data_IF_730733077688
#
_entry.id   IF_730733077688
#
_cell.length_a   1.000
_cell.length_b   1.000
_cell.length_c   1.000
_cell.angle_alpha   90.00
_cell.angle_beta   90.00
_cell.angle_gamma   90.00
#
_symmetry.space_group_name_H-M   'P 1'
#
loop_
_entity.id
_entity.type
_entity.pdbx_description
1 polymer ?
#
# COMPACT_ATOMS: atom_id res chain seq x y z
N UNK A 1 -3.96 57.98 -10.73
CA UNK A 1 -4.23 56.52 -10.96
C UNK A 1 -3.79 55.45 -10.25
N UNK A 2 -4.67 54.82 -9.57
CA UNK A 2 -4.58 53.73 -8.28
C UNK A 2 -5.12 52.91 -9.22
N UNK A 3 -4.04 51.86 -10.11
CA UNK A 3 -4.36 50.51 -10.47
C UNK A 3 -4.48 49.50 -9.43
N UNK A 4 -5.90 49.35 -9.26
CA UNK A 4 -6.68 48.28 -7.94
C UNK A 4 -6.26 47.21 -8.22
N UNK A 5 -5.18 46.64 -7.61
CA UNK A 5 -4.61 45.08 -7.70
C UNK A 5 -6.12 44.63 -7.79
N UNK A 6 -6.29 43.11 -8.95
CA UNK A 6 -7.21 41.86 -9.01
C UNK A 6 -7.55 41.64 -7.50
N UNK A 7 -8.49 41.30 -6.97
CA UNK A 7 -8.62 40.36 -5.51
C UNK A 7 -9.05 38.89 -6.02
N UNK A 8 -8.39 38.69 -6.58
CA UNK A 8 -8.17 36.83 -6.96
C UNK A 8 -9.23 36.00 -5.54
N UNK A 9 -10.22 36.90 -5.25
CA UNK A 9 -11.49 35.62 -4.44
C UNK A 9 -11.41 34.43 -5.12
N UNK A 10 -10.09 33.50 -4.28
CA UNK A 10 -10.17 31.88 -4.95
C UNK A 10 -11.39 31.49 -4.80
N UNK A 11 -12.30 30.63 -5.53
CA UNK A 11 -13.35 30.06 -5.60
C UNK A 11 -12.83 28.55 -4.48
N UNK A 12 -12.41 28.65 -3.54
CA UNK A 12 -12.40 27.82 -2.57
C UNK A 12 -13.74 26.56 -2.43
N UNK A 13 -15.02 26.98 -3.16
CA UNK A 13 -16.05 26.28 -2.66
C UNK A 13 -16.22 24.17 -3.20
N UNK A 14 -14.87 24.32 -4.34
CA UNK A 14 -14.67 23.33 -4.61
C UNK A 14 -13.38 22.23 -3.53
N UNK A 15 -12.53 23.04 -2.69
CA UNK A 15 -11.51 22.59 -1.97
C UNK A 15 -12.82 22.62 -0.65
N UNK A 16 -13.87 23.05 -0.40
CA UNK A 16 -14.87 23.39 0.94
C UNK A 16 -15.29 21.94 0.97
N UNK A 17 -16.08 21.07 -0.16
CA UNK A 17 -16.38 19.60 -0.19
C UNK A 17 -15.37 18.83 0.22
N UNK A 18 -13.75 18.89 -0.03
CA UNK A 18 -13.19 18.21 0.53
C UNK A 18 -13.21 17.84 1.80
N UNK A 19 -13.19 19.10 2.61
CA UNK A 19 -13.09 19.16 4.06
C UNK A 19 -14.14 18.74 4.77
N UNK A 20 -15.28 19.29 4.65
CA UNK A 20 -15.98 19.18 5.79
C UNK A 20 -16.54 18.30 6.72
N UNK A 21 -16.39 17.19 6.67
CA UNK A 21 -16.28 15.66 7.58
C UNK A 21 -15.33 15.24 7.45
N UNK A 22 -14.42 14.87 8.44
CA UNK A 22 -13.75 13.95 8.64
C UNK A 22 -14.04 12.55 8.75
N UNK A 23 -13.25 11.66 8.23
CA UNK A 23 -14.15 9.94 8.16
C UNK A 23 -14.25 9.88 9.63
N UNK A 24 -15.18 9.01 9.91
CA UNK A 24 -15.61 8.24 11.44
C UNK A 24 -14.67 7.36 11.56
N UNK A 25 -13.95 7.69 12.70
CA UNK A 25 -12.97 6.89 12.94
C UNK A 25 -13.61 6.09 14.29
N UNK A 26 -13.39 4.67 14.14
CA UNK A 26 -13.44 3.97 15.51
C UNK A 26 -12.38 2.86 15.68
N UNK A 27 -12.44 2.78 16.66
CA UNK A 27 -11.19 1.33 17.03
C UNK A 27 -12.07 0.29 18.09
N UNK A 28 -11.92 -0.97 17.36
CA UNK A 28 -12.50 -1.75 17.96
C UNK A 28 -11.59 -2.55 19.31
N UNK A 29 -12.32 -3.79 19.84
CA UNK A 29 -11.72 -3.83 20.96
C UNK A 29 -10.43 -4.54 20.77
N UNK A 30 -10.70 -5.26 19.54
CA UNK A 30 -9.46 -6.10 19.60
C UNK A 30 -7.76 -5.04 18.66
N UNK A 31 -8.33 -4.10 18.54
CA UNK A 31 -7.52 -2.77 18.45
C UNK A 31 -7.29 -2.42 16.86
N UNK A 32 -8.15 -3.24 15.82
CA UNK A 32 -8.68 -2.48 14.62
C UNK A 32 -9.03 -1.43 14.68
N UNK A 33 -8.64 -0.64 13.64
CA UNK A 33 -8.66 0.94 13.50
C UNK A 33 -10.14 0.90 11.91
N UNK A 34 -11.25 1.31 11.87
CA UNK A 34 -12.10 1.42 11.20
C UNK A 34 -12.22 2.83 10.77
N UNK A 35 -12.06 3.43 9.82
CA UNK A 35 -12.48 4.66 9.18
C UNK A 35 -13.36 4.29 7.70
N UNK A 36 -14.85 5.75 8.21
CA UNK A 36 -15.79 5.08 7.20
C UNK A 36 -15.91 6.85 6.79
N UNK A 37 -16.38 6.71 5.62
CA UNK A 37 -16.57 8.10 4.30
C UNK A 37 -17.95 8.12 3.96
N UNK A 38 -18.52 8.55 4.39
CA UNK A 38 -19.85 8.44 3.82
C UNK A 38 -19.71 9.66 2.85
N UNK A 39 -20.12 9.11 1.11
CA UNK A 39 -20.24 9.43 0.02
C UNK A 39 -21.10 9.26 -0.92
N UNK A 40 -22.40 10.09 -1.04
CA UNK A 40 -24.02 9.73 -1.70
C UNK A 40 -23.72 10.44 -3.22
N UNK A 41 -22.86 10.54 -3.31
CA UNK A 41 -22.94 11.03 -4.93
C UNK A 41 -22.91 10.22 -6.16
N UNK A 42 -22.35 8.83 -5.58
CA UNK A 42 -22.96 7.79 -6.96
C UNK A 42 -23.08 6.21 -5.71
N UNK A 43 -24.08 5.31 -6.03
CA UNK A 43 -24.37 4.17 -5.83
C UNK A 43 -23.10 3.06 -5.73
N UNK A 44 -22.02 3.67 -5.01
CA UNK A 44 -20.71 2.76 -5.65
C UNK A 44 -20.08 3.12 -3.70
N UNK A 45 -19.16 2.04 -3.20
CA UNK A 45 -18.23 1.77 -2.13
C UNK A 45 -16.59 1.51 -2.40
N UNK A 46 -15.64 2.03 -2.12
CA UNK A 46 -14.19 1.22 -2.04
C UNK A 46 -14.39 0.66 -0.22
N UNK A 47 -13.89 -0.44 -0.33
CA UNK A 47 -13.95 -1.08 0.73
C UNK A 47 -12.23 -1.52 0.75
N UNK A 48 -11.37 -1.31 1.42
CA UNK A 48 -9.95 -1.50 1.72
C UNK A 48 -9.69 -2.11 3.35
N UNK A 49 -8.37 -2.81 3.09
CA UNK A 49 -7.88 -3.57 4.45
C UNK A 49 -6.34 -2.65 4.38
N UNK A 50 -5.74 -2.04 5.17
CA UNK A 50 -4.52 -1.49 5.08
C UNK A 50 -3.60 -2.08 6.30
N UNK A 51 -2.69 -2.79 6.00
CA UNK A 51 -2.01 -3.36 6.72
C UNK A 51 -0.91 -2.28 6.60
N UNK A 52 -0.62 -1.90 7.82
CA UNK A 52 0.70 -1.18 8.60
C UNK A 52 2.02 -2.12 8.70
N UNK A 53 2.34 -2.59 6.86
CA UNK A 53 3.58 -3.63 6.82
C UNK A 53 3.56 -2.89 5.27
N UNK A 54 5.13 -3.01 5.09
CA UNK A 54 5.68 -3.01 3.50
C UNK A 54 7.03 -3.09 3.66
N UNK A 55 7.47 -3.16 2.01
CA UNK A 55 9.15 -3.89 1.65
C UNK A 55 9.72 -2.93 3.29
N UNK A 56 10.00 -1.79 4.07
CA UNK A 56 11.10 -1.67 5.08
C UNK A 56 10.53 -2.65 6.40
N UNK A 57 9.73 -3.01 6.60
CA UNK A 57 9.11 -3.92 7.67
C UNK A 57 9.72 -5.63 7.64
N UNK A 58 10.08 -6.05 6.35
CA UNK A 58 10.54 -7.25 6.37
C UNK A 58 12.07 -8.01 7.66
N UNK A 59 12.41 -6.78 8.63
CA UNK A 59 13.17 -7.17 9.51
C UNK A 59 14.68 -7.99 8.86
N UNK A 60 14.92 -9.72 9.52
CA UNK A 60 16.31 -9.74 8.93
C UNK A 60 16.08 -10.05 7.08
N UNK A 61 15.23 -10.03 6.59
CA UNK A 61 15.05 -10.27 5.18
C UNK A 61 14.61 -9.19 4.31
N UNK A 62 15.01 -7.84 4.63
CA UNK A 62 14.87 -6.59 4.00
C UNK A 62 15.63 -6.46 2.58
N UNK A 63 14.79 -6.48 1.52
CA UNK A 63 15.29 -6.85 0.43
C UNK A 63 14.88 -8.11 -0.43
N UNK A 64 13.72 -8.79 0.14
CA UNK A 64 13.57 -10.24 0.05
C UNK A 64 11.87 -10.11 -0.45
N UNK A 65 11.25 -8.94 -0.13
CA UNK A 65 9.75 -8.42 -0.92
C UNK A 65 9.16 -9.65 -0.42
N UNK A 66 8.90 -9.84 0.67
CA UNK A 66 8.58 -10.65 1.39
C UNK A 66 6.68 -10.23 1.76
N UNK A 67 6.35 -8.86 1.60
CA UNK A 67 5.65 -7.59 1.59
C UNK A 67 4.63 -7.94 0.35
N UNK A 68 5.51 -7.93 -1.08
CA UNK A 68 4.69 -8.38 -2.14
C UNK A 68 4.24 -9.47 -2.35
N UNK A 69 5.19 -10.18 -1.77
CA UNK A 69 5.09 -11.70 -2.25
C UNK A 69 4.03 -12.17 -1.43
N UNK A 70 3.45 -11.61 -0.25
CA UNK A 70 2.42 -12.24 0.48
C UNK A 70 0.84 -11.72 -0.38
N UNK A 71 1.00 -10.13 -0.64
CA UNK A 71 0.04 -9.69 -1.93
C UNK A 71 -0.56 -10.25 -2.97
N UNK A 72 0.60 -10.94 -3.60
CA UNK A 72 0.59 -11.83 -3.99
C UNK A 72 -0.92 -13.44 -4.45
N UNK A 73 -0.42 -13.58 -3.14
CA UNK A 73 -0.82 -14.82 -2.22
C UNK A 73 -2.00 -14.84 -1.66
N UNK A 74 -2.33 -13.74 -0.99
CA UNK A 74 -3.70 -13.84 -0.03
C UNK A 74 -5.22 -14.16 -0.40
N UNK A 75 -4.94 -13.97 -2.15
CA UNK A 75 -6.29 -13.79 -3.00
C UNK A 75 -6.12 -15.60 -3.12
N UNK A 76 -5.14 -16.07 -3.06
CA UNK A 76 -4.83 -17.90 -3.52
C UNK A 76 -5.20 -18.66 -3.25
N UNK A 77 -5.76 -18.99 -1.21
CA UNK A 77 -6.25 -19.61 -1.01
C UNK A 77 -6.51 -19.25 0.55
N UNK A 78 -8.06 -19.13 1.00
CA UNK A 78 -8.23 -19.41 2.47
C UNK A 78 -8.92 -20.57 3.03
N UNK A 79 -9.41 -20.66 4.09
CA UNK A 79 -10.00 -22.05 4.60
C UNK A 79 -11.38 -22.24 4.30
N UNK A 80 -11.66 -21.07 3.82
CA UNK A 80 -13.21 -21.33 3.49
C UNK A 80 -13.57 -20.88 1.86
N UNK A 81 -11.98 -20.21 1.29
CA UNK A 81 -12.65 -19.96 -0.41
C UNK A 81 -11.28 -20.26 -0.93
N UNK A 82 -11.25 -21.21 -2.32
CA UNK A 82 -10.33 -21.24 -3.16
C UNK A 82 -9.86 -20.24 -3.95
N UNK A 83 -8.40 -19.88 -4.57
CA UNK A 83 -7.98 -18.77 -5.00
C UNK A 83 -9.32 -18.29 -5.87
N UNK A 84 -9.49 -19.00 -7.10
CA UNK A 84 -10.61 -18.34 -8.10
C UNK A 84 -11.75 -18.15 -7.71
N UNK A 85 -12.23 -18.62 -6.67
CA UNK A 85 -13.47 -18.10 -5.78
C UNK A 85 -13.57 -16.73 -5.15
N UNK A 86 -12.56 -16.31 -4.88
CA UNK A 86 -12.36 -14.88 -4.38
C UNK A 86 -12.63 -13.93 -5.33
N UNK A 87 -11.64 -14.25 -6.60
CA UNK A 87 -12.35 -13.10 -7.67
C UNK A 87 -13.51 -13.22 -8.40
N UNK A 88 -13.92 -14.45 -8.38
CA UNK A 88 -15.31 -14.95 -9.27
C UNK A 88 -16.31 -14.33 -8.36
N UNK A 89 -16.36 -14.44 -6.96
CA UNK A 89 -17.54 -13.95 -6.09
C UNK A 89 -17.30 -12.59 -6.02
N UNK A 90 -16.46 -11.88 -6.04
CA UNK A 90 -16.25 -10.33 -6.54
C UNK A 90 -16.85 -10.01 -7.51
N UNK A 91 -16.21 -10.54 -8.70
CA UNK A 91 -16.90 -10.02 -10.31
C UNK A 91 -18.87 -10.22 -10.34
N UNK A 92 -19.01 -11.70 -9.66
CA UNK A 92 -20.40 -11.46 -9.68
C UNK A 92 -21.31 -10.76 -9.08
N UNK A 93 -20.95 -9.66 -8.02
CA UNK A 93 -21.04 -8.57 -7.82
C UNK A 93 -21.05 -6.99 -8.29
N UNK A 94 -20.60 -7.51 -9.57
CA UNK A 94 -19.82 -6.40 -10.17
C UNK A 94 -18.73 -5.39 -9.81
N UNK A 95 -18.05 -5.95 -9.12
CA UNK A 95 -16.75 -5.44 -8.07
C UNK A 95 -15.80 -5.95 -8.94
N UNK A 96 -14.52 -4.85 -8.83
CA UNK A 96 -13.38 -5.10 -8.83
C UNK A 96 -12.00 -5.27 -7.87
N UNK A 97 -11.05 -6.15 -7.86
CA UNK A 97 -10.60 -6.32 -6.40
C UNK A 97 -9.05 -6.53 -6.82
N UNK A 98 -8.40 -5.82 -6.36
CA UNK A 98 -6.75 -5.31 -6.27
C UNK A 98 -5.91 -5.31 -4.77
N UNK A 99 -5.14 -5.19 -5.53
CA UNK A 99 -4.24 -5.01 -3.99
C UNK A 99 -2.60 -4.52 -4.91
N UNK A 100 -2.24 -3.80 -3.56
CA UNK A 100 -0.33 -3.19 -3.73
C UNK A 100 0.07 -3.21 -2.40
N UNK A 101 1.23 -3.20 -2.55
CA UNK A 101 2.21 -3.27 -1.66
C UNK A 101 3.28 -1.85 -2.11
N UNK A 102 3.41 -0.89 -1.05
CA UNK A 102 4.53 0.04 -1.17
C UNK A 102 5.66 -0.23 0.02
N UNK A 103 6.80 0.59 0.54
CA UNK A 103 7.55 0.82 1.59
C UNK A 103 6.57 0.58 2.81
N UNK A 104 5.46 1.40 2.77
CA UNK A 104 5.17 0.97 4.18
C UNK A 104 3.65 0.59 4.60
N UNK A 105 3.24 0.25 3.21
CA UNK A 105 1.73 -0.51 3.55
C UNK A 105 1.53 -1.46 2.26
N UNK A 106 0.56 -2.28 2.69
CA UNK A 106 -0.18 -3.34 2.01
C UNK A 106 -1.22 -2.86 1.93
N UNK A 107 -1.73 -2.75 0.83
CA UNK A 107 -3.05 -2.36 0.54
C UNK A 107 -4.08 -3.85 0.02
N UNK A 108 -5.01 -3.97 0.42
CA UNK A 108 -6.22 -5.27 -0.49
C UNK A 108 -7.53 -4.37 -0.23
N UNK A 109 -7.67 -4.04 -1.66
CA UNK A 109 -9.04 -3.28 -1.86
C UNK A 109 -10.02 -3.85 -2.98
N UNK A 110 -11.51 -3.20 -2.58
CA UNK A 110 -12.56 -4.00 -3.45
C UNK A 110 -13.22 -2.65 -4.06
N UNK A 111 -14.00 -2.43 -4.86
CA UNK A 111 -14.52 -1.52 -5.45
C UNK A 111 -15.89 -2.16 -6.12
N UNK A 112 -16.93 -1.93 -5.43
CA UNK A 112 -18.55 -2.71 -6.10
C UNK A 112 -19.80 -1.42 -5.64
N UNK A 113 -20.74 -1.80 -6.46
CA UNK A 113 -21.85 -1.80 -6.08
C UNK A 113 -22.09 -0.70 -4.18
N UNK A 114 -22.82 -0.41 -3.76
CA UNK A 114 -22.86 0.17 -2.11
C UNK A 114 -23.57 -1.06 -1.55
N UNK A 115 -24.42 -1.50 -2.23
CA UNK A 115 -25.11 -2.82 -1.86
C UNK A 115 -24.83 -3.70 -1.31
N UNK A 116 -23.60 -3.98 -2.41
CA UNK A 116 -22.70 -5.23 -1.54
C UNK A 116 -21.49 -5.03 -0.82
N UNK A 117 -21.66 -4.07 -0.09
CA UNK A 117 -20.27 -3.93 0.79
C UNK A 117 -19.77 -5.01 2.06
N UNK A 118 -21.01 -5.53 2.34
CA UNK A 118 -20.95 -6.56 3.33
C UNK A 118 -19.90 -7.91 2.42
N UNK A 119 -20.29 -8.42 1.31
CA UNK A 119 -19.60 -9.25 -0.12
C UNK A 119 -18.29 -8.61 0.25
N UNK A 120 -17.62 -7.25 0.32
CA UNK A 120 -16.78 -7.16 0.18
C UNK A 120 -15.80 -7.21 1.03
N UNK A 121 -16.54 -7.12 2.45
CA UNK A 121 -15.98 -7.15 3.97
C UNK A 121 -15.87 -8.61 4.10
N UNK A 122 -16.79 -8.88 3.58
CA UNK A 122 -16.03 -10.67 4.08
C UNK A 122 -15.42 -11.35 3.58
N UNK A 123 -14.99 -11.22 2.36
CA UNK A 123 -13.58 -11.29 1.31
C UNK A 123 -12.41 -10.96 1.62
N UNK A 124 -12.53 -9.57 1.74
CA UNK A 124 -11.29 -9.11 2.60
C UNK A 124 -10.99 -9.56 4.13
N UNK A 125 -11.66 -10.04 4.77
CA UNK A 125 -11.38 -10.63 6.32
C UNK A 125 -11.11 -11.68 6.13
N UNK A 126 -11.76 -12.78 5.00
CA UNK A 126 -11.02 -14.20 4.77
C UNK A 126 -9.64 -14.08 4.52
N UNK A 127 -9.37 -13.40 3.05
CA UNK A 127 -8.34 -13.18 2.10
C UNK A 127 -6.99 -12.49 3.55
N UNK A 128 -7.46 -11.88 4.30
CA UNK A 128 -6.39 -10.78 5.17
C UNK A 128 -6.15 -11.41 6.41
N UNK A 129 -7.40 -12.05 7.03
CA UNK A 129 -6.83 -12.92 8.31
C UNK A 129 -6.82 -14.63 7.79
N UNK A 130 -7.70 -14.93 7.05
CA UNK A 130 -7.36 -17.00 7.23
C UNK A 130 -6.81 -17.02 5.54
N UNK A 131 -6.15 -16.74 4.96
CA UNK A 131 -5.33 -16.56 4.39
C UNK A 131 -4.31 -18.25 4.78
N UNK A 132 -4.21 -19.35 3.70
CA UNK A 132 -3.81 -20.28 4.02
C UNK A 132 -2.25 -20.58 3.49
N UNK A 133 -2.20 -20.15 2.55
CA UNK A 133 -0.77 -19.77 1.77
C UNK A 133 -0.28 -21.16 0.92
N UNK A 134 -1.31 -21.50 0.13
CA UNK A 134 -0.76 -23.34 -0.46
C UNK A 134 0.46 -22.78 -0.90
N UNK A 135 0.75 -24.33 -0.43
CA UNK A 135 2.09 -24.34 -1.13
C UNK A 135 3.07 -24.61 -2.69
N UNK A 136 1.41 -25.08 -3.34
CA UNK A 136 1.59 -24.96 -4.84
C UNK A 136 1.68 -24.08 -5.17
N UNK A 137 0.92 -23.06 -4.75
CA UNK A 137 0.43 -21.65 -5.13
C UNK A 137 2.11 -20.96 -4.83
N UNK A 138 2.74 -20.93 -3.69
CA UNK A 138 3.58 -20.54 -3.01
C UNK A 138 4.70 -20.30 -4.15
N UNK A 139 5.03 -22.07 -4.41
CA UNK A 139 5.96 -21.56 -6.01
C UNK A 139 5.29 -21.42 -6.90
N UNK A 140 4.20 -21.72 -7.17
CA UNK A 140 3.56 -20.95 -8.87
C UNK A 140 3.79 -19.32 -8.61
N UNK A 141 3.53 -18.79 -7.70
CA UNK A 141 3.52 -16.80 -7.44
C UNK A 141 5.16 -16.64 -7.58
N UNK A 142 6.41 -17.51 -7.14
CA UNK A 142 7.29 -16.90 -6.69
C UNK A 142 7.84 -17.17 -8.49
N UNK A 143 7.46 -18.13 -9.11
CA UNK A 143 7.60 -17.90 -10.93
C UNK A 143 7.16 -16.73 -11.73
N UNK A 144 5.68 -16.08 -10.93
CA UNK A 144 5.00 -15.12 -11.82
C UNK A 144 5.94 -13.99 -11.38
N UNK A 145 6.85 -13.58 -10.09
CA UNK A 145 7.24 -12.58 -9.44
C UNK A 145 8.31 -12.95 -10.01
N UNK A 146 9.11 -13.76 -10.33
CA UNK A 146 10.57 -13.91 -10.99
C UNK A 146 10.60 -12.97 -12.23
N UNK A 147 9.31 -12.96 -13.01
CA UNK A 147 9.10 -12.50 -14.78
C UNK A 147 8.52 -11.30 -14.21
N UNK A 148 8.26 -10.83 -13.30
CA UNK A 148 7.90 -9.46 -13.23
C UNK A 148 9.19 -8.60 -12.71
N UNK A 149 10.07 -9.37 -11.98
CA UNK A 149 11.36 -8.85 -11.86
C UNK A 149 12.02 -8.68 -12.65
N UNK A 150 12.23 -10.04 -13.84
CA UNK A 150 12.55 -9.73 -15.28
C UNK A 150 12.20 -8.56 -16.28
N UNK A 151 10.77 -8.34 -16.01
CA UNK A 151 10.24 -7.64 -16.83
C UNK A 151 10.74 -6.03 -16.18
N UNK A 152 10.98 -6.08 -14.88
CA UNK A 152 11.46 -4.64 -14.60
C UNK A 152 12.98 -4.46 -14.99
N UNK A 153 13.46 -5.21 -15.00
CA UNK A 153 14.80 -5.08 -15.25
C UNK A 153 14.81 -5.22 -16.55
N UNK A 154 14.45 -4.90 -17.88
CA UNK A 154 14.32 -4.81 -18.72
C UNK A 154 13.49 -3.71 -19.18
N UNK A 155 13.07 -2.98 -18.23
CA UNK A 155 12.68 -1.28 -18.14
C UNK A 155 13.69 -0.23 -18.02
N UNK A 156 14.12 0.10 -18.38
CA UNK A 156 14.99 1.37 -18.42
C UNK A 156 14.39 2.21 -17.14
N UNK A 157 13.72 3.20 -17.20
CA UNK A 157 12.99 3.84 -16.54
C UNK A 157 12.52 3.04 -14.85
N UNK A 158 12.36 1.97 -14.88
CA UNK A 158 12.22 1.24 -13.16
C UNK A 158 13.50 1.20 -12.96
N UNK A 159 15.28 0.76 -14.06
CA UNK A 159 16.25 0.90 -13.26
C UNK A 159 17.02 2.10 -12.86
N UNK A 160 16.49 3.33 -13.74
CA UNK A 160 16.56 4.38 -13.19
C UNK A 160 16.05 4.75 -11.50
N UNK A 161 14.84 4.73 -11.85
CA UNK A 161 13.94 4.16 -10.23
C UNK A 161 14.94 3.79 -9.32
N UNK A 162 15.50 2.56 -9.03
CA UNK A 162 16.30 1.75 -8.79
C UNK A 162 17.69 2.15 -7.89
N UNK A 163 18.17 2.73 -9.25
CA UNK A 163 19.80 2.92 -9.02
C UNK A 163 19.55 4.58 -8.24
N UNK A 164 18.45 5.32 -8.36
CA UNK A 164 18.20 6.81 -7.61
C UNK A 164 18.11 6.59 -6.09
N UNK A 165 17.00 5.41 -5.97
CA UNK A 165 16.61 5.38 -4.72
C UNK A 165 17.92 4.38 -3.46
N UNK A 166 19.10 3.31 -4.41
CA UNK A 166 20.30 2.83 -4.01
C UNK A 166 21.24 4.22 -3.53
N UNK A 167 21.58 4.90 -4.60
CA UNK A 167 22.04 5.77 -4.61
C UNK A 167 21.89 7.02 -3.28
N UNK A 168 20.74 7.39 -3.01
CA UNK A 168 20.16 8.16 -2.05
C UNK A 168 19.94 7.65 -1.06
N UNK A 169 19.95 6.63 -0.47
CA UNK A 169 19.68 5.62 0.57
C UNK A 169 21.28 5.03 1.13
N UNK A 170 21.66 5.07 2.23
CA UNK A 170 22.91 3.98 2.30
C UNK A 170 22.50 3.28 3.74
N UNK A 171 21.54 3.64 4.38
CA UNK A 171 21.44 2.68 5.21
C UNK A 171 19.98 2.21 5.64
N UNK A 172 19.01 3.33 5.51
CA UNK A 172 17.43 3.26 5.21
C UNK A 172 16.65 2.02 4.17
N UNK A 173 16.00 1.60 4.69
CA UNK A 173 15.24 0.15 4.05
C UNK A 173 14.80 0.66 2.55
N UNK A 174 14.84 2.00 2.05
CA UNK A 174 14.24 2.48 0.76
C UNK A 174 15.10 2.43 0.13
N UNK A 175 16.55 1.53 -0.02
CA UNK A 175 17.11 1.51 -0.87
C UNK A 175 16.83 0.43 -1.42
N UNK A 176 16.14 -0.51 -1.12
CA UNK A 176 15.55 -1.72 -1.46
C UNK A 176 14.61 -1.84 -2.67
N UNK A 177 14.63 -2.41 -3.42
CA UNK A 177 13.26 -2.18 -4.56
C UNK A 177 11.93 -3.55 -3.65
N UNK A 178 10.79 -3.09 -3.66
CA UNK A 178 9.62 -3.55 -3.01
C UNK A 178 9.42 -5.10 -3.65
N UNK A 179 9.58 -5.39 -4.94
CA UNK A 179 9.72 -6.98 -5.34
C UNK A 179 11.20 -7.58 -4.60
N UNK A 180 12.05 -6.69 -4.29
CA UNK A 180 13.26 -7.73 -3.63
C UNK A 180 14.29 -7.82 -4.77
N UNK A 181 15.24 -8.37 -4.06
CA UNK A 181 16.54 -8.72 -5.35
C UNK A 181 15.60 -10.01 -5.41
N UNK A 182 16.54 -10.34 -6.91
CA UNK A 182 16.20 -11.60 -7.75
C UNK A 182 16.83 -12.75 -6.58
N UNK A 183 18.13 -12.50 -6.41
CA UNK A 183 18.87 -13.47 -5.37
C UNK A 183 18.49 -13.95 -4.30
N UNK A 184 18.01 -12.69 -3.39
CA UNK A 184 17.29 -12.64 -1.80
C UNK A 184 15.95 -13.49 -2.03
N UNK A 185 15.52 -13.05 -3.16
CA UNK A 185 13.52 -13.38 -3.54
C UNK A 185 13.50 -14.67 -3.45
N UNK A 186 14.88 -15.65 -4.37
CA UNK A 186 14.82 -17.35 -4.23
C UNK A 186 14.93 -17.85 -3.04
N UNK A 187 15.84 -17.40 -2.29
CA UNK A 187 16.31 -17.91 -1.26
C UNK A 187 14.95 -18.03 -0.08
N UNK A 188 13.75 -16.97 -0.30
CA UNK A 188 12.55 -16.99 0.63
C UNK A 188 12.03 -18.11 0.65
N UNK A 189 12.15 -18.80 2.01
CA UNK A 189 10.69 -20.31 2.20
C UNK A 189 9.24 -20.10 2.95
N UNK A 190 8.71 -20.88 2.11
CA UNK A 190 7.45 -20.58 2.72
C UNK A 190 6.84 -20.20 4.10
N UNK A 191 7.94 -21.11 5.23
CA UNK A 191 7.98 -20.65 6.66
C UNK A 191 8.35 -19.53 7.00
N UNK A 192 9.59 -18.40 6.57
CA UNK A 192 9.36 -17.22 6.43
C UNK A 192 8.23 -16.40 5.93
N UNK A 193 7.48 -16.40 4.54
CA UNK A 193 6.12 -16.00 4.28
C UNK A 193 5.16 -16.08 5.26
N UNK A 194 4.81 -17.53 5.90
CA UNK A 194 3.70 -17.83 7.13
C UNK A 194 4.14 -16.83 8.77
N UNK A 195 5.35 -16.78 9.17
CA UNK A 195 6.06 -16.38 10.13
C UNK A 195 6.19 -14.80 10.08
N UNK A 196 6.02 -14.17 8.54
CA UNK A 196 5.95 -12.93 8.10
C UNK A 196 4.23 -12.30 8.50
N UNK A 197 3.78 -13.08 7.83
CA UNK A 197 2.22 -12.98 7.53
C UNK A 197 1.51 -12.94 9.24
N UNK A 198 1.89 -13.91 9.98
CA UNK A 198 1.66 -14.09 11.42
C UNK A 198 1.92 -13.35 12.08
N UNK A 199 3.02 -12.46 11.92
CA UNK A 199 3.89 -11.49 12.50
C UNK A 199 2.72 -10.11 12.60
N UNK A 200 2.38 -10.04 11.11
CA UNK A 200 2.36 -8.72 10.39
C UNK A 200 0.58 -8.44 10.20
N UNK A 201 -0.25 -9.74 9.78
CA UNK A 201 -1.13 -9.70 9.55
C UNK A 201 -2.08 -10.22 10.77
N UNK A 202 -2.46 -8.85 11.84
CA UNK A 202 -3.00 -8.90 12.93
C UNK A 202 -3.78 -7.71 13.44
N UNK A 203 -5.32 -8.09 13.82
CA UNK A 203 -6.18 -7.01 13.81
C UNK A 203 -5.54 -5.50 14.20
N UNK A 204 -5.02 -5.52 15.36
CA UNK A 204 -4.12 -4.16 16.09
C UNK A 204 -2.95 -3.28 15.42
N UNK A 205 -2.64 -4.39 14.18
CA UNK A 205 -2.16 -3.87 13.06
C UNK A 205 -2.51 -3.56 11.35
N UNK A 206 -3.81 -3.58 11.68
CA UNK A 206 -4.98 -3.35 10.70
C UNK A 206 -5.74 -1.70 10.70
N UNK A 207 -6.03 -1.22 9.00
CA UNK A 207 -6.92 -0.18 9.00
C UNK A 207 -7.89 -0.45 7.98
N UNK A 208 -9.11 -0.68 8.42
CA UNK A 208 -10.20 -0.98 7.61
C UNK A 208 -10.88 0.52 7.01
N UNK A 209 -10.97 0.53 5.97
CA UNK A 209 -11.22 2.20 5.07
C UNK A 209 -12.64 1.68 4.13
N UNK A 210 -13.71 2.31 4.74
CA UNK A 210 -15.01 2.12 3.88
C UNK A 210 -15.20 3.71 3.50
N UNK A 211 -15.10 3.81 1.62
CA UNK A 211 -15.48 5.16 1.38
C UNK A 211 -17.20 5.36 0.45
N UNK A 212 -17.86 5.30 0.20
CA UNK A 212 -19.09 5.97 -0.45
C UNK A 212 -20.49 6.09 -0.09
N UNK A 213 -21.15 5.25 -0.79
CA UNK A 213 -22.74 5.50 -0.38
C UNK A 213 -23.41 4.15 0.82
N UNK A 214 -23.10 4.43 2.02
CA UNK A 214 -22.67 3.64 3.10
C UNK A 214 -23.31 4.26 4.23
N UNK A 215 -24.13 3.45 5.38
CA UNK A 215 -24.37 3.99 6.14
C UNK A 215 -23.27 3.80 7.37
N UNK A 216 -22.43 4.43 8.41
CA UNK A 216 -21.52 4.36 8.95
C UNK A 216 -21.48 2.82 10.47
N UNK A 217 -22.69 3.34 11.01
CA UNK A 217 -23.63 2.30 11.93
C UNK A 217 -23.51 0.84 11.41
N UNK A 218 -24.15 0.86 10.28
CA UNK A 218 -24.29 -0.92 9.33
C UNK A 218 -22.99 -1.20 8.81
N UNK A 219 -21.98 -0.30 8.45
CA UNK A 219 -20.17 -0.93 7.82
C UNK A 219 -20.08 -1.11 9.46
N UNK A 220 -19.96 -0.62 10.40
CA UNK A 220 -19.57 -1.18 11.85
C UNK A 220 -19.91 -2.17 12.35
N UNK A 221 -21.34 -2.50 12.43
CA UNK A 221 -21.63 -3.79 12.65
C UNK A 221 -21.09 -4.67 12.13
N UNK A 222 -21.16 -5.07 10.67
CA UNK A 222 -20.44 -5.93 9.48
C UNK A 222 -18.56 -5.67 9.80
N UNK A 223 -18.09 -5.06 10.08
CA UNK A 223 -16.81 -5.18 10.48
C UNK A 223 -16.69 -5.59 11.64
N UNK A 224 -17.05 -5.10 12.58
CA UNK A 224 -17.13 -5.99 14.29
C UNK A 224 -17.64 -7.62 13.74
N UNK A 225 -18.32 -8.01 13.11
CA UNK A 225 -19.15 -9.31 12.76
C UNK A 225 -18.02 -10.32 12.33
N UNK A 226 -16.84 -9.74 11.16
CA UNK A 226 -16.35 -9.99 10.23
C UNK A 226 -14.55 -9.73 10.96
N UNK A 227 -13.88 -9.05 11.13
CA UNK A 227 -12.89 -9.04 12.17
C UNK A 227 -13.34 -8.69 13.63
N UNK A 228 -14.12 -8.79 14.10
CA UNK A 228 -14.55 -8.46 15.54
C UNK A 228 -13.60 -9.49 16.55
N UNK A 229 -13.46 -11.07 15.70
CA UNK A 229 -13.29 -12.09 16.61
C UNK A 229 -11.92 -12.59 16.18
N UNK A 230 -11.14 -11.88 15.69
CA UNK A 230 -9.78 -12.29 15.33
C UNK A 230 -9.17 -11.64 16.28
N UNK A 231 -8.39 -12.21 17.03
CA UNK A 231 -7.27 -11.90 18.17
C UNK A 231 -6.88 -11.17 18.42
N UNK A 232 -6.59 -9.82 19.17
CA UNK A 232 -5.26 -9.08 19.34
C UNK A 232 -4.01 -9.78 19.20
N UNK A 233 -2.91 -9.24 18.80
CA UNK A 233 -1.88 -9.61 18.96
C UNK A 233 -0.58 -9.28 19.16
N UNK A 234 0.47 -9.19 19.82
CA UNK A 234 1.70 -8.72 20.42
C UNK A 234 2.43 -8.22 18.35
N UNK A 235 2.57 -6.79 18.55
CA UNK A 235 3.31 -6.70 17.44
C UNK A 235 4.51 -5.92 17.83
N UNK A 236 5.63 -6.60 17.57
CA UNK A 236 7.23 -6.18 16.81
C UNK A 236 7.36 -4.86 16.98
N UNK A 237 7.33 -4.06 17.43
CA UNK A 237 8.37 -2.73 16.91
C UNK A 237 9.20 -3.23 16.11
N UNK A 238 8.59 -2.58 15.02
CA UNK A 238 10.05 -2.63 13.31
C UNK A 238 10.77 -1.00 14.00
N UNK A 239 12.30 -1.55 13.99
CA UNK A 239 12.90 -0.20 14.02
C UNK A 239 13.69 -0.01 12.96
N UNK A 240 13.00 0.95 12.19
CA UNK A 240 13.43 1.87 10.72
C UNK A 240 14.50 2.99 11.21
N UNK A 241 16.17 2.25 11.27
CA UNK A 241 16.93 3.70 11.69
C UNK A 241 17.10 4.77 10.51
N UNK A 242 16.61 6.01 10.74
CA UNK A 242 16.45 7.02 9.60
C UNK A 242 17.82 7.30 8.80
N UNK A 243 17.65 7.85 8.06
CA UNK A 243 18.95 8.18 6.87
C UNK A 243 20.10 8.89 8.05
N UNK A 244 20.99 8.85 7.78
CA UNK A 244 22.04 9.77 7.88
C UNK A 244 22.37 10.89 7.29
N UNK A 245 22.16 12.37 7.29
CA UNK A 245 22.64 13.27 7.15
C UNK A 245 23.66 12.86 5.71
N UNK A 246 22.81 14.00 4.59
CA UNK A 246 23.88 13.51 3.64
C UNK A 246 24.77 14.83 3.09
N UNK A 247 26.41 14.61 3.51
CA UNK A 247 27.49 15.45 3.62
C UNK A 247 27.69 16.21 2.77
N UNK A 248 27.42 14.86 0.85
CA UNK A 248 27.82 15.50 -0.18
C UNK A 248 27.19 15.16 -1.36
N UNK A 249 27.36 15.15 -2.65
CA UNK A 249 26.23 14.61 -3.66
C UNK A 249 26.91 12.95 -3.60
N UNK A 250 25.70 12.87 -4.01
CA UNK A 250 25.96 11.22 -4.78
C UNK A 250 25.19 11.39 -6.05
N UNK A 251 26.25 10.36 -6.93
CA UNK A 251 26.19 9.96 -8.44
C UNK A 251 26.77 8.46 -8.82
N UNK A 252 25.69 8.13 -9.70
CA UNK A 252 25.63 6.27 -10.42
C UNK A 252 25.29 7.09 -11.58
N UNK A 253 26.46 6.27 -12.34
CA UNK A 253 26.70 6.33 -14.23
C UNK A 253 26.81 5.47 -14.43
N UNK A 254 25.45 4.64 -15.47
CA UNK A 254 24.87 2.95 -15.65
C UNK A 254 25.05 3.40 -17.12
N UNK A 255 26.32 2.63 -17.71
CA UNK A 255 26.10 2.25 -19.64
C UNK A 255 25.35 0.95 -20.12
N UNK A 256 24.25 1.05 -21.07
CA UNK A 256 23.38 -0.07 -20.84
C UNK A 256 23.54 -0.05 -22.35
N UNK A 257 22.52 -1.54 -22.86
CA UNK A 257 22.30 -1.15 -23.74
C UNK A 257 20.76 -0.67 -24.05
N UNK A 258 20.51 0.94 -24.31
CA UNK A 258 19.34 1.80 -24.73
C UNK A 258 19.47 2.67 -25.45
N UNK A 259 18.07 3.09 -26.45
CA UNK A 259 18.33 3.88 -27.28
C UNK A 259 18.89 5.52 -26.75
N UNK A 260 18.16 5.75 -25.85
CA UNK A 260 18.00 6.89 -24.99
C UNK A 260 19.32 7.26 -23.45
N UNK A 261 19.39 8.39 -23.40
CA UNK A 261 20.03 8.74 -22.24
C UNK A 261 18.90 9.11 -21.34
N UNK A 262 19.03 8.34 -19.72
CA UNK A 262 18.19 8.82 -19.02
C UNK A 262 18.63 9.73 -18.00
N UNK A 263 17.99 10.61 -16.79
CA UNK A 263 18.86 11.15 -15.72
C UNK A 263 17.79 11.31 -14.94
N UNK A 264 18.25 11.36 -13.26
CA UNK A 264 17.28 11.44 -12.08
C UNK A 264 17.76 11.90 -11.37
N UNK A 265 17.33 13.35 -10.48
CA UNK A 265 18.29 14.01 -9.85
C UNK A 265 16.97 14.09 -8.29
N UNK A 266 17.20 13.98 -7.23
CA UNK A 266 16.67 13.69 -6.20
C UNK A 266 17.27 14.73 -4.78
N UNK A 267 16.76 15.23 -4.31
CA UNK A 267 17.25 16.12 -2.82
C UNK A 267 16.41 14.99 -1.58
N UNK A 268 16.90 14.95 -0.68
CA UNK A 268 16.59 14.38 0.51
C UNK A 268 15.98 15.91 0.82
N UNK A 269 14.72 15.96 1.81
CA UNK A 269 13.48 16.35 2.19
C UNK A 269 13.18 16.52 3.33
N UNK A 270 12.59 17.06 4.25
CA UNK A 270 11.56 16.93 5.19
C UNK A 270 10.61 15.93 5.04
N UNK A 271 10.17 15.23 6.21
CA UNK A 271 8.88 14.26 6.01
C UNK A 271 7.84 14.83 6.04
N UNK A 272 6.88 14.09 5.67
CA UNK A 272 5.11 14.47 5.28
C UNK A 272 4.42 15.39 6.30
N UNK A 273 5.23 14.86 7.75
CA UNK A 273 4.75 15.32 8.55
C UNK A 273 5.16 17.07 8.79
N UNK A 274 6.23 17.42 8.57
CA UNK A 274 7.08 19.06 8.48
C UNK A 274 6.13 20.14 7.79
N UNK A 275 5.98 21.23 8.48
CA UNK A 275 5.64 22.00 8.23
C UNK A 275 5.67 22.86 6.73
N UNK A 276 7.44 22.68 6.18
CA UNK A 276 7.46 22.96 4.59
C UNK A 276 6.85 22.38 3.80
N UNK A 277 5.88 20.59 4.23
CA UNK A 277 6.04 19.78 3.26
C UNK A 277 4.60 20.28 2.08
N UNK A 278 4.12 21.18 2.55
CA UNK A 278 3.12 21.80 1.42
C UNK A 278 3.47 23.02 0.69
N UNK A 279 5.42 23.21 0.82
CA UNK A 279 5.68 24.37 0.14
C UNK A 279 6.27 23.43 -0.80
N UNK A 280 7.23 22.61 -0.46
CA UNK A 280 7.93 21.74 -1.18
C UNK A 280 7.19 21.29 -1.82
N UNK A 281 5.71 20.28 -1.91
CA UNK A 281 4.93 19.77 -2.34
C UNK A 281 4.25 21.05 -3.76
N UNK A 282 4.07 22.23 -3.44
CA UNK A 282 3.87 23.23 -4.37
C UNK A 282 5.36 23.23 -5.32
N UNK A 283 6.37 23.83 -4.94
CA UNK A 283 7.44 23.44 -5.43
C UNK A 283 7.79 22.57 -6.72
N UNK A 284 6.93 21.46 -6.28
CA UNK A 284 7.30 20.13 -7.24
C UNK A 284 6.11 20.19 -8.63
N UNK A 285 5.05 20.96 -7.89
CA UNK A 285 3.97 20.81 -9.15
C UNK A 285 4.27 22.22 -9.96
N UNK A 286 5.11 23.37 -9.56
CA UNK A 286 6.01 24.52 -10.18
C UNK A 286 6.73 24.06 -11.27
N UNK A 287 7.68 22.75 -10.80
CA UNK A 287 8.73 22.50 -11.48
C UNK A 287 7.70 21.00 -12.22
N UNK A 288 6.96 20.94 -12.72
CA UNK A 288 6.28 19.99 -13.39
C UNK A 288 5.75 18.55 -13.03
N UNK A 289 5.01 18.97 -11.64
CA UNK A 289 4.61 17.82 -10.93
C UNK A 289 6.12 16.55 -10.17
N UNK A 290 7.45 17.17 -10.62
CA UNK A 290 8.23 15.85 -9.94
C UNK A 290 8.89 15.00 -10.85
#
# INVERSE_FOLDING_TARGET
MSKSTPSFASDLRLLETFWKQPPERTVLANGLTLLVQRDTSAPVASVQVWVKTGSIHEGGLLGAGLSHYLEHLLFKGTERRAGREISTTVQAHGGNINAYTTFDRTVYYIDLPSDHVGVALDVLSDAVLHSTLPADEVTREQGVILREIAMGNDDPDHRLGEALFDTAFRQHPYRYPIIGYKDVFTAVTRDDLVSYYKARYVPNNLVVVVAGDVDAASVRSQVEKFFGTAPRAKLAPVLVLPEPPQLAPRAVHRHEDVELTRAGLSWQIPGLTHADAPVLDLLGVLLGQG
#
